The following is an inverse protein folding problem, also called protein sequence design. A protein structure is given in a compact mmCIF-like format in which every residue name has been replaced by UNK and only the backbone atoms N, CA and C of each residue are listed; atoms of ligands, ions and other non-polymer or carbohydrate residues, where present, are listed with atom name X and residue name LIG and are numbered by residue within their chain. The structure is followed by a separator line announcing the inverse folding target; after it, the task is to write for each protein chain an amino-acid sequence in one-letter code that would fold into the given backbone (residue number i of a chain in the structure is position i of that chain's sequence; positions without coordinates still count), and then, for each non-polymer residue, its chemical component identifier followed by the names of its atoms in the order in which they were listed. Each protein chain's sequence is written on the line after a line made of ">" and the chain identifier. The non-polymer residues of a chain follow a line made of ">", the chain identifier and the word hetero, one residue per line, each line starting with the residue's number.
data_IF_790105408463
#
_entry.id   IF_790105408463
#
_cell.length_a   1.000
_cell.length_b   1.000
_cell.length_c   1.000
_cell.angle_alpha   90.00
_cell.angle_beta   90.00
_cell.angle_gamma   90.00
#
_symmetry.space_group_name_H-M   'P 1'
#
loop_
_entity.id
_entity.type
_entity.pdbx_description
1 polymer ?
#
# COMPACT_ATOMS: atom_id res chain seq x y z
N UNK A 1 49.61 -41.03 29.70
CA UNK A 1 48.67 -41.50 28.72
C UNK A 1 47.76 -40.63 29.73
N UNK A 2 46.89 -39.57 29.19
CA UNK A 2 45.79 -38.90 29.06
C UNK A 2 44.80 -39.04 28.01
N UNK A 3 43.89 -39.36 27.63
CA UNK A 3 43.68 -39.08 26.23
C UNK A 3 42.56 -37.56 26.82
N UNK A 4 42.40 -37.38 25.34
CA UNK A 4 41.75 -35.46 25.40
C UNK A 4 40.13 -36.49 25.13
N UNK A 5 39.56 -36.38 26.23
CA UNK A 5 38.37 -36.29 26.08
C UNK A 5 37.58 -34.66 25.87
N UNK A 6 37.64 -34.38 25.09
CA UNK A 6 37.23 -32.91 24.22
C UNK A 6 36.26 -32.62 23.46
N UNK A 7 36.37 -33.95 22.68
CA UNK A 7 35.78 -33.40 21.27
C UNK A 7 34.21 -34.12 21.15
N UNK A 8 33.22 -34.46 22.50
CA UNK A 8 32.17 -34.47 22.38
C UNK A 8 31.35 -33.32 22.71
N UNK A 9 32.04 -32.51 23.77
CA UNK A 9 31.62 -31.10 23.65
C UNK A 9 31.13 -29.70 22.39
N UNK A 10 32.59 -29.95 21.68
CA UNK A 10 32.34 -28.75 20.19
C UNK A 10 31.12 -29.57 19.20
N UNK A 11 30.80 -30.53 19.83
CA UNK A 11 30.06 -30.80 18.34
C UNK A 11 28.63 -30.31 18.91
N UNK A 12 27.93 -30.51 19.82
CA UNK A 12 26.91 -29.58 20.26
C UNK A 12 26.68 -28.06 20.22
N UNK A 13 27.81 -27.61 20.23
CA UNK A 13 27.66 -26.06 20.38
C UNK A 13 27.51 -25.59 18.81
N UNK A 14 27.72 -26.40 17.67
CA UNK A 14 27.63 -25.48 16.95
C UNK A 14 26.77 -25.97 15.83
N UNK A 15 25.44 -26.90 16.50
CA UNK A 15 23.76 -27.28 16.19
C UNK A 15 23.21 -26.32 16.62
N UNK A 16 23.42 -25.28 17.70
CA UNK A 16 22.67 -24.52 18.15
C UNK A 16 22.51 -22.84 17.54
N UNK A 17 23.83 -22.64 17.24
CA UNK A 17 23.93 -21.56 16.57
C UNK A 17 23.27 -21.54 14.82
N UNK A 18 23.09 -22.49 13.83
CA UNK A 18 22.59 -22.24 13.02
C UNK A 18 20.72 -22.39 13.37
N UNK A 19 20.00 -21.97 13.89
CA UNK A 19 18.71 -21.43 14.22
C UNK A 19 18.32 -20.71 14.44
N UNK A 20 19.47 -19.51 14.64
CA UNK A 20 19.24 -18.07 15.49
C UNK A 20 19.16 -17.28 14.21
N UNK A 21 19.86 -17.40 12.63
CA UNK A 21 19.47 -16.63 11.92
C UNK A 21 18.73 -16.57 10.72
N UNK A 22 17.85 -17.41 10.67
CA UNK A 22 16.92 -17.50 9.33
C UNK A 22 16.04 -15.99 9.86
N UNK A 23 15.84 -15.08 10.15
CA UNK A 23 15.28 -13.36 9.84
C UNK A 23 14.86 -13.93 8.24
N UNK A 24 13.14 -14.63 8.36
CA UNK A 24 12.27 -14.26 6.90
C UNK A 24 12.62 -12.60 6.57
N UNK A 25 13.14 -12.23 5.77
CA UNK A 25 13.05 -10.92 4.67
C UNK A 25 11.61 -11.11 4.36
N UNK A 26 11.01 -10.63 4.94
CA UNK A 26 9.26 -10.34 4.02
C UNK A 26 9.94 -9.40 2.64
N UNK A 27 9.61 -9.81 1.52
CA UNK A 27 9.56 -9.21 0.29
C UNK A 27 8.39 -8.72 0.32
N UNK A 28 8.10 -7.32 0.84
CA UNK A 28 7.11 -6.36 0.00
C UNK A 28 6.35 -6.18 -0.86
N UNK A 29 5.75 -6.95 -1.34
CA UNK A 29 5.53 -6.99 -2.77
C UNK A 29 4.55 -5.80 -2.95
N UNK A 30 5.60 -4.61 -3.71
CA UNK A 30 4.60 -3.25 -4.25
C UNK A 30 4.05 -3.25 -5.57
N UNK A 31 2.93 -2.74 -5.55
CA UNK A 31 2.23 -2.88 -6.73
C UNK A 31 1.86 -1.24 -7.37
N UNK A 32 1.89 -0.94 -8.91
CA UNK A 32 1.16 0.54 -9.07
C UNK A 32 -0.11 0.40 -8.84
N UNK A 33 -0.87 1.63 -8.15
CA UNK A 33 -1.57 1.71 -8.68
C UNK A 33 -2.68 2.83 -9.22
N UNK A 34 -1.30 3.19 -9.86
CA UNK A 34 -1.03 4.19 -11.50
C UNK A 34 -2.40 3.39 -12.50
N UNK A 35 -3.52 4.13 -13.28
CA UNK A 35 -3.83 3.52 -14.18
C UNK A 35 -5.84 4.26 -14.14
N UNK A 36 -6.71 3.27 -14.64
CA UNK A 36 -7.66 3.94 -14.76
C UNK A 36 -8.64 3.45 -13.74
N UNK A 37 -9.17 4.01 -12.55
CA UNK A 37 -10.48 3.91 -11.78
C UNK A 37 -11.78 4.07 -11.88
N UNK A 38 -12.43 3.35 -11.78
CA UNK A 38 -13.90 3.66 -11.91
C UNK A 38 -14.57 4.73 -10.44
N UNK A 39 -15.37 5.93 -10.27
CA UNK A 39 -15.24 7.22 -9.99
C UNK A 39 -16.90 7.63 -9.72
N UNK A 40 -17.58 8.24 -9.60
CA UNK A 40 -18.45 8.83 -9.57
C UNK A 40 -18.44 10.34 -7.94
N UNK A 41 -18.87 11.50 -8.90
CA UNK A 41 -18.59 12.17 -8.06
C UNK A 41 -19.99 13.25 -6.71
N UNK A 42 -19.15 13.18 -5.73
CA UNK A 42 -20.63 12.93 -4.50
C UNK A 42 -20.68 14.67 -4.32
N UNK A 43 -21.48 15.28 -5.02
CA UNK A 43 -21.86 16.77 -4.36
C UNK A 43 -22.64 17.48 -3.67
N UNK A 44 -23.38 15.51 -2.80
CA UNK A 44 -24.38 15.87 -1.90
C UNK A 44 -24.09 15.29 -0.60
N UNK A 45 -22.63 14.31 -0.43
CA UNK A 45 -22.44 13.90 0.37
C UNK A 45 -23.02 12.55 1.25
N UNK A 46 -23.59 11.99 -0.44
CA UNK A 46 -24.62 10.79 0.36
C UNK A 46 -23.71 9.32 -0.02
N UNK A 47 -22.59 9.38 -0.32
CA UNK A 47 -22.16 7.81 -1.10
C UNK A 47 -22.01 6.84 0.16
N UNK A 48 -21.67 7.22 1.33
CA UNK A 48 -21.20 6.50 2.66
C UNK A 48 -23.11 6.17 2.44
N UNK A 49 -23.94 6.54 2.75
CA UNK A 49 -25.22 6.62 2.93
C UNK A 49 -26.00 5.26 2.37
N UNK A 50 -25.84 5.32 0.71
CA UNK A 50 -25.81 4.76 -0.53
C UNK A 50 -25.78 3.77 -0.47
N UNK A 51 -24.29 3.59 -0.13
CA UNK A 51 -23.19 2.11 -0.18
C UNK A 51 -22.82 2.20 -1.09
N UNK A 52 -22.38 3.18 -1.87
CA UNK A 52 -21.90 3.54 -3.35
C UNK A 52 -20.65 2.44 -4.06
N UNK A 53 -19.80 1.98 -2.60
CA UNK A 53 -18.67 1.12 -2.91
C UNK A 53 -19.00 -0.11 -2.73
N UNK A 54 -20.10 -0.96 -2.76
CA UNK A 54 -21.16 -2.07 -2.99
C UNK A 54 -21.27 -2.26 -4.82
N UNK A 55 -21.41 -0.82 -5.23
CA UNK A 55 -22.16 -1.07 -6.81
C UNK A 55 -20.77 -0.61 -7.77
N UNK A 56 -21.30 -1.14 -8.74
CA UNK A 56 -20.50 -0.62 -9.96
C UNK A 56 -20.25 1.22 -10.40
N UNK A 57 -19.82 1.73 -10.00
CA UNK A 57 -19.49 3.35 -10.54
C UNK A 57 -19.61 3.46 -12.11
N UNK A 58 -20.17 4.51 -12.77
CA UNK A 58 -20.54 4.57 -13.82
C UNK A 58 -19.18 5.37 -14.46
N UNK A 59 -18.37 5.99 -13.94
CA UNK A 59 -17.71 6.67 -14.14
C UNK A 59 -16.35 6.27 -14.26
N UNK A 60 -15.17 6.89 -15.28
CA UNK A 60 -13.55 6.52 -15.30
C UNK A 60 -12.92 7.95 -15.11
N UNK A 61 -11.75 7.56 -14.30
CA UNK A 61 -10.56 8.41 -14.06
C UNK A 61 -9.12 8.39 -14.07
N UNK A 62 -8.30 8.82 -14.83
CA UNK A 62 -6.99 8.68 -14.69
C UNK A 62 -6.27 8.82 -13.44
N UNK A 63 -5.63 8.42 -12.63
CA UNK A 63 -4.57 8.21 -11.63
C UNK A 63 -3.39 8.17 -11.95
N UNK A 64 -2.39 8.80 -11.09
CA UNK A 64 -2.44 9.95 -10.72
C UNK A 64 -2.78 11.11 -11.50
N UNK A 65 -3.27 12.50 -10.85
CA UNK A 65 -3.46 13.41 -11.73
C UNK A 65 -5.17 14.01 -10.85
N UNK A 66 -5.33 15.66 -11.37
CA UNK A 66 -6.89 16.11 -10.51
C UNK A 66 -7.44 15.85 -11.62
N UNK A 67 -8.53 16.08 -10.94
CA UNK A 67 -10.32 15.93 -11.67
C UNK A 67 -10.18 17.13 -12.87
N UNK A 68 -10.06 18.47 -12.59
CA UNK A 68 -9.96 19.67 -13.44
C UNK A 68 -9.37 19.06 -14.29
N UNK A 69 -7.65 18.86 -14.43
CA UNK A 69 -6.92 18.63 -15.30
C UNK A 69 -7.46 17.68 -16.95
N UNK A 70 -8.43 16.59 -15.82
CA UNK A 70 -9.03 16.05 -16.98
C UNK A 70 -10.43 16.29 -17.39
N UNK A 71 -10.88 17.32 -17.20
CA UNK A 71 -11.86 18.03 -17.68
C UNK A 71 -13.13 17.94 -16.81
N UNK A 72 -13.26 17.07 -15.27
CA UNK A 72 -14.29 16.96 -14.79
C UNK A 72 -14.27 18.03 -13.45
N UNK A 73 -15.55 18.16 -13.08
CA UNK A 73 -15.67 19.07 -12.20
C UNK A 73 -16.47 20.36 -12.83
N UNK A 74 -16.88 21.44 -12.12
CA UNK A 74 -16.57 22.79 -12.42
C UNK A 74 -15.94 23.52 -12.66
N UNK A 75 -15.92 24.24 -13.59
CA UNK A 75 -14.94 25.26 -14.67
C UNK A 75 -14.32 26.12 -13.11
N UNK A 76 -12.86 26.13 -13.49
CA UNK A 76 -12.41 27.13 -12.21
C UNK A 76 -12.63 28.66 -12.90
N UNK A 77 -12.89 29.27 -12.15
CA UNK A 77 -12.66 31.28 -12.10
C UNK A 77 -12.41 31.85 -11.04
N UNK A 78 -12.41 33.05 -11.26
CA UNK A 78 -11.87 34.15 -9.62
C UNK A 78 -12.63 33.63 -8.82
N UNK A 79 -13.66 33.09 -8.74
CA UNK A 79 -14.81 33.29 -7.87
C UNK A 79 -14.36 31.39 -7.14
N UNK A 80 -14.23 30.96 -7.74
CA UNK A 80 -13.51 29.01 -7.18
C UNK A 80 -12.75 29.10 -5.92
N UNK A 81 -13.59 28.83 -4.88
CA UNK A 81 -12.39 28.69 -3.36
C UNK A 81 -11.38 27.91 -3.19
N UNK A 82 -10.14 29.07 -3.88
CA UNK A 82 -8.96 27.71 -3.35
C UNK A 82 -9.20 27.45 -2.09
N UNK A 83 -8.76 25.93 -2.33
CA UNK A 83 -7.76 25.03 -0.53
C UNK A 83 -6.52 25.24 -1.16
N UNK A 84 -5.35 25.50 -0.31
CA UNK A 84 -4.39 25.17 -0.29
C UNK A 84 -4.08 23.80 0.04
N UNK A 85 -3.36 23.14 -0.41
CA UNK A 85 -2.78 21.93 -0.08
C UNK A 85 -1.70 22.14 0.61
N UNK A 86 -1.35 22.04 1.86
CA UNK A 86 -0.21 22.29 2.49
C UNK A 86 0.47 20.68 2.58
#
# INVERSE_FOLDING_TARGET
>A
MQGIKGWNQIAVFGLLINAYWFSSVASGHTILLAGTWRFALDPRDIGINERWFERVLPETVKLPGSLPAQGIGDDISTNTPWTVAL
#
